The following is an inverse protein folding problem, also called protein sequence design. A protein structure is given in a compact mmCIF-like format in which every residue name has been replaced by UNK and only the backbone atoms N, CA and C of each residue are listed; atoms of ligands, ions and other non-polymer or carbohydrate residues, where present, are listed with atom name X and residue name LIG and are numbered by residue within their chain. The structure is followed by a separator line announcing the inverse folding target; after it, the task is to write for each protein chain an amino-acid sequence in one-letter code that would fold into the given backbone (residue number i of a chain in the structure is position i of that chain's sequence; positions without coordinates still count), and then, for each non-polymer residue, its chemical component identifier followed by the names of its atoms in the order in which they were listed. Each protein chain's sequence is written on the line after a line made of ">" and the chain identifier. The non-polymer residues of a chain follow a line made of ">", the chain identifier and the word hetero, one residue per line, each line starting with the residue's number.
data_IF_976346225077
#
_entry.id   IF_976346225077
#
_cell.length_a   1.000
_cell.length_b   1.000
_cell.length_c   1.000
_cell.angle_alpha   90.00
_cell.angle_beta   90.00
_cell.angle_gamma   90.00
#
_symmetry.space_group_name_H-M   'P 1'
#
loop_
_entity.id
_entity.type
_entity.pdbx_description
1 polymer ?
#
# COMPACT_ATOMS: atom_id res chain seq x y z
N UNK A 1 -61.70 -88.40 -27.07
CA UNK A 1 -63.18 -87.50 -27.00
C UNK A 1 -62.98 -85.90 -26.46
N UNK A 2 -63.41 -84.84 -27.76
CA UNK A 2 -63.37 -83.39 -28.01
C UNK A 2 -64.51 -82.79 -27.31
N UNK A 3 -64.30 -82.00 -26.45
CA UNK A 3 -65.12 -81.06 -26.30
C UNK A 3 -64.78 -79.87 -26.31
N UNK A 4 -66.02 -79.17 -27.25
CA UNK A 4 -65.74 -77.67 -28.14
C UNK A 4 -66.34 -76.57 -26.72
N UNK A 5 -66.02 -75.64 -26.44
CA UNK A 5 -66.26 -74.53 -26.18
C UNK A 5 -65.27 -73.18 -25.96
N UNK A 6 -65.97 -72.31 -26.11
CA UNK A 6 -66.71 -71.21 -26.53
C UNK A 6 -66.11 -70.29 -27.32
N UNK A 7 -66.44 -69.46 -28.40
CA UNK A 7 -66.80 -68.74 -29.23
C UNK A 7 -67.14 -67.67 -28.01
N UNK A 8 -66.23 -66.21 -28.67
CA UNK A 8 -66.52 -64.51 -28.06
C UNK A 8 -65.92 -64.10 -28.05
N UNK A 9 -65.52 -62.55 -28.66
CA UNK A 9 -66.09 -61.61 -29.74
C UNK A 9 -65.22 -61.22 -30.38
N UNK A 10 -65.68 -60.74 -31.06
CA UNK A 10 -65.18 -59.52 -32.33
C UNK A 10 -64.53 -58.27 -31.72
N UNK A 11 -63.59 -58.11 -31.73
CA UNK A 11 -62.77 -56.67 -31.37
C UNK A 11 -63.07 -55.94 -32.61
N UNK A 12 -63.74 -54.89 -32.07
CA UNK A 12 -63.90 -53.91 -33.31
C UNK A 12 -62.76 -52.70 -33.05
N UNK A 13 -61.87 -52.81 -34.27
CA UNK A 13 -60.67 -51.47 -34.69
C UNK A 13 -61.05 -50.37 -34.39
N UNK A 14 -61.10 -49.68 -33.60
CA UNK A 14 -61.15 -47.91 -33.51
C UNK A 14 -60.71 -47.44 -33.74
N UNK A 15 -59.79 -46.42 -34.70
CA UNK A 15 -59.35 -45.74 -35.21
C UNK A 15 -58.42 -45.10 -33.99
N UNK A 16 -56.93 -45.16 -34.31
CA UNK A 16 -55.95 -44.81 -33.79
C UNK A 16 -55.47 -43.21 -33.52
N UNK A 17 -56.16 -42.30 -32.47
CA UNK A 17 -56.12 -40.98 -32.36
C UNK A 17 -55.08 -40.75 -31.95
N UNK A 18 -54.07 -40.39 -33.03
CA UNK A 18 -52.57 -39.56 -33.10
C UNK A 18 -52.88 -38.43 -31.97
N UNK A 19 -51.96 -38.49 -30.82
CA UNK A 19 -51.36 -37.70 -29.93
C UNK A 19 -50.93 -36.34 -30.94
N UNK A 20 -52.01 -35.05 -31.02
CA UNK A 20 -51.59 -33.90 -31.79
C UNK A 20 -49.96 -33.74 -31.28
N UNK A 21 -49.78 -33.47 -32.81
CA UNK A 21 -48.19 -32.45 -33.19
C UNK A 21 -47.85 -31.70 -31.88
N UNK A 22 -46.80 -32.42 -30.96
CA UNK A 22 -46.57 -31.40 -30.11
C UNK A 22 -45.79 -30.11 -30.93
N UNK A 23 -46.50 -28.51 -30.20
CA UNK A 23 -46.23 -27.46 -30.46
C UNK A 23 -45.39 -27.15 -31.09
N UNK A 24 -44.54 -26.76 -31.79
CA UNK A 24 -43.01 -26.62 -31.79
C UNK A 24 -43.08 -24.94 -30.61
N UNK A 25 -43.17 -24.70 -29.43
CA UNK A 25 -42.91 -23.78 -28.95
C UNK A 25 -41.69 -23.49 -29.14
N UNK A 26 -41.49 -22.59 -29.98
CA UNK A 26 -40.52 -21.41 -30.24
C UNK A 26 -40.20 -20.55 -29.27
N UNK A 27 -39.30 -21.70 -28.76
CA UNK A 27 -38.42 -21.31 -27.41
C UNK A 27 -37.57 -20.25 -28.07
N UNK A 28 -37.83 -19.11 -28.06
CA UNK A 28 -37.16 -17.83 -27.75
C UNK A 28 -36.35 -18.16 -27.02
N UNK A 29 -34.92 -18.51 -27.41
CA UNK A 29 -33.59 -18.46 -26.27
C UNK A 29 -33.78 -16.91 -25.77
N UNK A 30 -34.26 -16.59 -25.00
CA UNK A 30 -33.82 -15.24 -24.66
C UNK A 30 -32.47 -14.93 -25.19
N UNK A 31 -31.66 -14.30 -25.87
CA UNK A 31 -30.30 -14.05 -25.81
C UNK A 31 -29.61 -13.63 -24.30
N UNK A 32 -30.78 -12.70 -23.18
CA UNK A 32 -30.42 -12.47 -22.27
C UNK A 32 -29.25 -13.37 -21.16
N UNK A 33 -29.39 -14.49 -20.84
CA UNK A 33 -29.08 -15.32 -20.22
C UNK A 33 -27.25 -15.43 -20.91
N UNK A 34 -27.27 -15.50 -22.28
CA UNK A 34 -26.15 -15.46 -23.13
C UNK A 34 -25.52 -13.86 -22.66
N UNK A 35 -25.74 -12.85 -23.16
CA UNK A 35 -25.63 -11.50 -22.63
C UNK A 35 -25.14 -11.69 -21.54
N UNK A 36 -25.87 -11.86 -20.37
CA UNK A 36 -25.01 -11.62 -19.09
C UNK A 36 -24.07 -12.35 -18.53
N UNK A 37 -23.87 -13.63 -19.42
CA UNK A 37 -22.97 -14.94 -18.98
C UNK A 37 -21.27 -14.31 -19.97
N UNK A 38 -21.86 -13.34 -20.88
CA UNK A 38 -20.58 -13.02 -21.38
C UNK A 38 -20.09 -11.77 -20.66
N UNK A 39 -20.78 -10.68 -19.43
CA UNK A 39 -21.06 -9.98 -18.99
C UNK A 39 -20.26 -10.26 -17.92
N UNK A 40 -20.36 -10.78 -17.15
CA UNK A 40 -19.39 -11.92 -15.87
C UNK A 40 -18.61 -12.32 -16.56
N UNK A 41 -18.41 -12.61 -17.52
CA UNK A 41 -16.73 -13.50 -18.18
C UNK A 41 -15.97 -12.06 -18.73
N UNK A 42 -16.24 -11.51 -19.06
CA UNK A 42 -15.74 -9.76 -19.26
C UNK A 42 -15.07 -9.12 -18.35
N UNK A 43 -15.76 -8.99 -16.77
CA UNK A 43 -15.83 -8.25 -15.87
C UNK A 43 -14.92 -9.42 -14.89
N UNK A 44 -15.38 -10.33 -15.11
CA UNK A 44 -13.95 -11.50 -14.65
C UNK A 44 -12.44 -11.34 -15.06
N UNK A 45 -12.35 -11.46 -16.54
CA UNK A 45 -11.19 -11.24 -16.75
C UNK A 45 -10.80 -9.83 -17.20
N UNK A 46 -11.56 -9.01 -17.17
CA UNK A 46 -11.13 -7.48 -16.86
C UNK A 46 -10.53 -7.31 -15.29
N UNK A 47 -11.21 -8.28 -14.23
CA UNK A 47 -9.98 -8.20 -12.88
C UNK A 47 -8.98 -9.11 -12.95
N UNK A 48 -8.81 -10.23 -13.59
CA UNK A 48 -8.11 -10.94 -13.65
C UNK A 48 -6.45 -9.89 -14.38
N UNK A 49 -7.03 -9.50 -15.55
CA UNK A 49 -6.29 -8.48 -16.70
C UNK A 49 -5.88 -7.20 -15.65
N UNK A 50 -6.50 -6.70 -14.74
CA UNK A 50 -6.05 -5.89 -14.17
C UNK A 50 -5.06 -6.30 -13.06
N UNK A 51 -5.02 -7.58 -12.63
CA UNK A 51 -4.71 -8.12 -11.36
C UNK A 51 -3.52 -8.21 -11.90
N UNK A 52 -3.02 -8.55 -13.27
CA UNK A 52 -2.03 -9.69 -13.71
C UNK A 52 -1.41 -8.43 -14.48
N UNK A 53 -1.32 -7.16 -14.54
CA UNK A 53 -0.83 -6.04 -14.78
C UNK A 53 -0.45 -5.23 -13.92
N UNK A 54 0.80 -6.07 -14.11
CA UNK A 54 1.72 -5.51 -12.62
C UNK A 54 1.96 -4.08 -12.86
N UNK A 55 1.11 -3.42 -11.53
CA UNK A 55 1.50 -2.14 -11.59
C UNK A 55 2.70 -1.58 -11.10
N UNK A 56 2.36 -0.35 -11.36
CA UNK A 56 3.96 0.41 -11.36
C UNK A 56 3.87 0.38 -9.91
N UNK A 57 3.63 -0.42 -8.95
CA UNK A 57 4.03 -0.57 -8.01
C UNK A 57 5.95 -1.11 -8.02
N UNK A 58 6.37 -0.12 -7.11
CA UNK A 58 8.07 -0.34 -6.87
C UNK A 58 7.97 -1.62 -5.59
N UNK A 59 8.19 -2.65 -6.63
CA UNK A 59 8.99 -4.28 -5.84
C UNK A 59 9.79 -3.95 -4.76
N UNK A 60 9.17 -4.11 -3.68
CA UNK A 60 10.10 -4.16 -2.29
C UNK A 60 11.14 -4.88 -2.43
N UNK A 61 12.33 -5.18 -2.64
CA UNK A 61 13.03 -6.23 -2.94
C UNK A 61 14.41 -6.27 -1.80
N UNK A 62 14.60 -7.10 -1.28
CA UNK A 62 15.46 -7.32 -0.28
C UNK A 62 16.82 -7.03 -0.63
N UNK A 63 17.79 -6.76 -0.01
CA UNK A 63 19.26 -6.49 0.03
C UNK A 63 19.80 -7.66 -0.47
N UNK A 64 19.59 -9.09 0.32
CA UNK A 64 19.98 -9.96 -0.39
C UNK A 64 19.49 -10.53 -1.95
N UNK A 65 18.23 -9.98 -1.78
CA UNK A 65 18.55 -10.05 -3.71
C UNK A 65 19.32 -9.33 -4.53
N UNK A 66 19.25 -8.09 -4.37
CA UNK A 66 19.98 -7.55 -5.01
C UNK A 66 21.06 -7.77 -4.98
N UNK A 67 22.03 -7.90 -3.84
CA UNK A 67 23.37 -8.77 -3.61
C UNK A 67 23.43 -9.81 -4.70
N UNK A 68 22.18 -11.07 -4.45
CA UNK A 68 22.87 -12.17 -5.43
C UNK A 68 22.48 -12.04 -6.56
N UNK A 69 21.39 -11.21 -7.15
CA UNK A 69 21.42 -11.21 -8.60
C UNK A 69 21.10 -9.71 -9.57
N UNK A 70 22.59 -8.78 -8.84
CA UNK A 70 22.83 -7.88 -9.46
C UNK A 70 22.25 -7.98 -11.29
N UNK A 71 22.97 -8.56 -11.84
CA UNK A 71 22.29 -8.94 -13.15
C UNK A 71 21.41 -9.05 -13.67
N UNK A 72 20.31 -9.82 -13.24
CA UNK A 72 19.30 -9.91 -13.76
C UNK A 72 18.10 -9.36 -13.12
N UNK A 73 18.52 -8.34 -12.56
CA UNK A 73 17.73 -7.05 -12.22
C UNK A 73 17.88 -5.83 -12.47
N UNK A 74 19.02 -5.71 -13.26
CA UNK A 74 19.27 -4.25 -14.10
C UNK A 74 18.02 -4.15 -15.02
N UNK A 75 17.46 -2.92 -14.95
CA UNK A 75 16.66 -1.62 -15.21
C UNK A 75 15.43 -2.03 -14.72
N UNK A 76 14.83 -2.49 -13.29
CA UNK A 76 14.12 -2.23 -13.01
C UNK A 76 13.75 -1.61 -12.03
N UNK A 77 12.79 -0.93 -11.63
CA UNK A 77 12.32 -0.08 -10.16
C UNK A 77 11.88 -0.76 -8.73
N UNK A 78 13.67 -0.52 -7.95
CA UNK A 78 13.60 -1.18 -6.88
C UNK A 78 13.51 -0.20 -5.63
N UNK A 79 12.89 -0.94 -4.81
CA UNK A 79 12.75 -0.22 -3.37
C UNK A 79 13.44 -1.08 -2.31
N UNK A 80 14.48 -0.19 -1.43
CA UNK A 80 15.40 -0.83 -1.03
C UNK A 80 15.26 -0.25 0.67
N UNK A 81 14.85 -0.69 1.98
CA UNK A 81 15.27 -0.28 3.42
C UNK A 81 16.65 -0.84 3.33
N UNK A 82 17.71 -0.22 4.06
CA UNK A 82 18.91 -0.44 4.77
C UNK A 82 19.55 0.70 5.74
N UNK A 83 20.30 0.39 6.53
CA UNK A 83 21.19 1.26 7.38
C UNK A 83 22.46 2.00 6.25
N UNK A 84 22.48 2.95 6.85
CA UNK A 84 23.63 4.19 6.05
C UNK A 84 24.76 3.71 6.43
N UNK A 85 26.23 2.97 5.53
CA UNK A 85 27.05 2.76 5.94
C UNK A 85 27.95 3.97 6.47
N UNK A 86 28.48 3.99 7.84
CA UNK A 86 29.64 4.81 8.35
C UNK A 86 30.71 5.13 8.01
N UNK A 87 31.62 6.54 6.83
CA UNK A 87 32.01 6.44 6.09
C UNK A 87 31.96 6.37 4.87
N UNK A 88 31.23 5.37 4.29
CA UNK A 88 30.71 5.32 3.18
C UNK A 88 30.14 6.66 2.67
N UNK A 89 29.72 7.32 2.54
CA UNK A 89 29.26 8.75 2.02
C UNK A 89 30.28 9.40 1.55
N UNK A 90 30.02 9.85 -0.22
CA UNK A 90 31.49 10.20 -0.56
C UNK A 90 30.51 11.46 -1.67
N UNK A 91 30.79 12.86 -1.07
CA UNK A 91 30.02 13.59 -2.17
C UNK A 91 30.67 14.63 -1.86
N UNK A 92 31.09 15.84 -2.56
CA UNK A 92 31.58 16.98 -2.42
C UNK A 92 30.39 18.04 -1.60
N UNK A 93 30.15 18.81 -0.74
CA UNK A 93 29.15 19.82 -0.07
C UNK A 93 28.89 20.41 -1.44
N UNK A 94 29.42 21.04 -2.28
CA UNK A 94 28.56 21.68 -3.73
C UNK A 94 28.34 20.37 -4.53
N UNK A 95 28.21 19.65 -4.39
CA UNK A 95 27.93 19.05 -6.02
C UNK A 95 26.84 18.05 -5.56
N UNK A 96 25.87 17.53 -6.79
CA UNK A 96 24.60 17.39 -6.52
C UNK A 96 24.21 15.77 -6.93
N UNK A 97 25.86 15.11 -6.43
CA UNK A 97 26.12 13.80 -6.80
C UNK A 97 26.81 13.18 -5.65
N UNK A 98 26.37 12.42 -4.58
CA UNK A 98 26.60 11.44 -3.60
C UNK A 98 26.51 10.44 -4.13
N UNK A 99 27.44 9.75 -3.17
CA UNK A 99 27.81 7.97 -2.97
C UNK A 99 27.84 7.60 -1.42
N UNK A 100 26.89 6.50 -1.41
CA UNK A 100 27.23 6.02 -0.30
C UNK A 100 27.09 4.45 -0.09
N UNK A 101 26.84 3.31 0.89
CA UNK A 101 26.40 2.28 1.07
C UNK A 101 25.41 1.96 1.77
N UNK A 102 24.49 1.33 1.36
CA UNK A 102 23.77 0.65 2.62
C UNK A 102 24.06 -1.15 2.65
N UNK A 103 23.80 -1.16 3.90
CA UNK A 103 24.43 -2.19 4.75
C UNK A 103 22.42 -2.67 5.53
N UNK A 104 22.19 -3.76 5.10
CA UNK A 104 21.47 -4.90 6.14
C UNK A 104 22.36 -5.28 7.82
N UNK A 105 21.07 -5.96 8.76
CA UNK A 105 21.34 -6.30 9.93
C UNK A 105 22.31 -7.70 9.33
N UNK A 106 21.97 -8.23 7.81
CA UNK A 106 22.56 -9.90 7.56
C UNK A 106 24.33 -9.66 6.95
N UNK A 107 24.61 -8.33 7.08
CA UNK A 107 26.09 -7.58 6.68
C UNK A 107 26.03 -7.77 4.91
N UNK A 108 24.48 -7.89 3.90
CA UNK A 108 24.55 -7.32 2.74
C UNK A 108 24.73 -5.62 2.31
N UNK A 109 25.64 -5.48 1.40
CA UNK A 109 25.86 -4.32 1.20
C UNK A 109 25.61 -3.72 -0.36
N UNK A 110 25.10 -2.93 -0.79
CA UNK A 110 24.98 -2.39 -1.74
C UNK A 110 25.25 -0.71 -2.15
N UNK A 111 25.89 -0.53 -3.22
CA UNK A 111 26.62 0.87 -3.31
C UNK A 111 25.09 1.66 -3.90
N UNK A 112 24.89 2.76 -3.55
CA UNK A 112 23.68 3.97 -4.04
C UNK A 112 24.23 4.73 -4.63
N UNK A 113 24.05 5.61 -5.58
CA UNK A 113 24.00 6.19 -6.47
C UNK A 113 22.86 7.57 -6.32
N UNK A 114 22.94 8.49 -5.83
CA UNK A 114 21.98 9.91 -5.32
C UNK A 114 22.32 10.93 -6.07
N UNK A 115 21.49 11.27 -7.46
CA UNK A 115 21.96 12.88 -7.93
C UNK A 115 21.17 13.91 -7.23
N UNK A 116 21.11 14.27 -6.43
CA UNK A 116 20.57 15.56 -5.45
C UNK A 116 21.01 15.57 -4.62
N UNK A 117 20.06 16.91 -4.30
CA UNK A 117 20.89 17.20 -2.72
C UNK A 117 19.99 16.47 -1.34
N UNK A 118 20.80 16.01 -0.86
CA UNK A 118 21.10 14.99 0.36
C UNK A 118 19.70 16.17 1.29
N UNK A 119 18.72 15.14 1.95
CA UNK A 119 17.74 16.07 2.95
C UNK A 119 18.83 15.94 3.79
N UNK A 120 17.79 17.22 4.74
CA UNK A 120 18.60 17.27 6.03
C UNK A 120 18.36 16.19 7.04
N UNK A 121 17.79 15.86 6.91
CA UNK A 121 17.78 14.20 8.18
C UNK A 121 18.87 13.43 7.63
N UNK A 122 19.21 13.19 6.51
CA UNK A 122 20.37 12.23 6.18
C UNK A 122 21.74 12.44 7.35
N UNK A 123 21.80 10.84 8.01
CA UNK A 123 22.74 10.71 8.47
C UNK A 123 23.18 9.16 8.77
N UNK A 124 24.80 9.00 8.75
CA UNK A 124 25.26 8.09 8.46
C UNK A 124 24.63 7.33 9.78
N UNK A 125 24.82 5.87 9.34
CA UNK A 125 23.86 4.61 10.62
C UNK A 125 22.30 4.60 10.64
N UNK A 126 21.79 5.74 9.97
CA UNK A 126 20.47 5.90 10.50
C UNK A 126 19.93 4.67 9.28
N UNK A 127 18.72 4.61 9.78
CA UNK A 127 18.37 3.07 8.91
C UNK A 127 17.30 4.35 7.61
N UNK A 128 17.61 4.03 6.23
CA UNK A 128 17.13 4.58 5.00
C UNK A 128 16.12 3.56 4.13
N UNK A 129 15.22 4.62 3.42
CA UNK A 129 14.92 3.90 2.50
C UNK A 129 14.77 4.54 1.04
N UNK A 130 15.27 3.67 0.39
CA UNK A 130 15.93 4.36 -1.18
C UNK A 130 14.95 3.51 -2.21
N UNK A 131 14.65 4.58 -3.12
CA UNK A 131 13.78 3.97 -3.92
C UNK A 131 14.32 4.66 -5.65
N UNK A 132 14.76 3.58 -6.67
CA UNK A 132 15.36 3.96 -8.09
C UNK A 132 15.20 2.96 -8.56
N UNK A 133 16.13 3.10 -9.62
CA UNK A 133 16.87 1.72 -10.45
C UNK A 133 18.05 1.34 -10.41
N UNK A 134 18.39 -0.26 -10.25
CA UNK A 134 19.55 -0.68 -10.30
C UNK A 134 20.37 -1.03 -11.82
N UNK A 135 21.16 -0.14 -11.96
CA UNK A 135 22.17 -0.15 -13.07
C UNK A 135 23.81 -0.34 -13.20
N UNK A 136 24.16 -1.66 -13.46
CA UNK A 136 25.66 -1.90 -13.76
C UNK A 136 25.43 -2.42 -12.11
N UNK A 137 24.91 -2.67 -11.33
CA UNK A 137 25.05 -3.07 -9.92
C UNK A 137 24.77 -2.27 -8.73
N UNK A 138 24.78 -0.90 -9.13
CA UNK A 138 24.50 -0.30 -8.62
C UNK A 138 23.11 0.87 -8.18
N UNK A 139 23.08 0.55 -7.17
CA UNK A 139 21.59 1.79 -7.08
C UNK A 139 21.33 3.47 -7.53
N UNK A 140 20.78 3.56 -8.41
CA UNK A 140 20.74 5.30 -8.76
C UNK A 140 19.44 5.54 -8.13
N UNK A 141 19.59 5.71 -6.86
CA UNK A 141 18.50 6.36 -6.22
C UNK A 141 17.51 7.82 -6.90
N UNK A 142 16.66 7.91 -6.79
CA UNK A 142 15.61 9.05 -7.28
C UNK A 142 14.99 9.50 -6.58
N UNK A 143 14.64 8.72 -4.76
CA UNK A 143 13.91 9.29 -3.67
C UNK A 143 14.83 8.52 -2.63
N UNK A 144 15.06 9.31 -1.80
CA UNK A 144 15.64 9.04 -0.33
C UNK A 144 14.70 9.77 0.98
N UNK A 145 14.74 8.33 1.50
CA UNK A 145 13.65 8.88 2.81
C UNK A 145 14.29 8.07 4.19
N UNK A 146 14.73 8.89 4.69
CA UNK A 146 15.77 8.83 5.95
C UNK A 146 14.21 8.73 7.28
N UNK A 147 14.32 7.19 7.70
CA UNK A 147 13.40 7.45 9.41
C UNK A 147 13.89 8.15 10.02
N UNK A 148 12.50 9.37 10.88
CA UNK A 148 13.26 10.09 11.74
C UNK A 148 13.28 9.35 12.89
N UNK A 149 14.45 9.48 13.62
CA UNK A 149 13.99 8.61 14.66
C UNK A 149 12.75 10.05 15.87
N UNK A 150 11.50 9.51 15.56
CA UNK A 150 10.21 9.71 16.77
C UNK A 150 10.87 8.42 17.95
N UNK A 151 11.88 8.10 17.95
CA UNK A 151 11.94 7.83 19.49
C UNK A 151 10.35 8.62 19.82
N UNK A 152 9.18 8.16 20.41
CA UNK A 152 8.26 7.94 21.26
C UNK A 152 9.32 8.46 22.60
N UNK A 153 9.52 9.78 23.09
CA UNK A 153 9.64 9.19 24.38
C UNK A 153 8.11 8.91 24.97
N UNK A 154 8.26 7.81 25.46
CA UNK A 154 8.74 6.61 26.37
C UNK A 154 9.85 7.49 27.28
N UNK A 155 9.66 8.77 27.49
CA UNK A 155 10.41 8.80 29.04
C UNK A 155 9.36 7.73 29.67
N UNK A 156 9.96 6.32 29.85
CA UNK A 156 9.65 5.33 30.82
C UNK A 156 8.65 6.45 32.43
N UNK A 157 8.85 7.47 32.42
CA UNK A 157 8.42 8.51 33.65
C UNK A 157 6.80 8.48 33.70
N UNK A 158 6.14 8.52 32.25
CA UNK A 158 5.43 9.32 31.58
C UNK A 158 4.14 7.64 31.48
N UNK A 159 4.37 6.58 31.44
CA UNK A 159 4.24 5.24 32.01
C UNK A 159 3.79 4.80 33.16
N UNK A 160 4.36 5.12 33.81
CA UNK A 160 3.83 5.21 35.59
C UNK A 160 2.81 6.11 36.47
N UNK A 161 2.34 7.18 35.99
CA UNK A 161 1.88 8.43 35.96
C UNK A 161 -0.01 7.98 36.14
N UNK A 162 -0.60 8.16 36.90
CA UNK A 162 -1.80 7.97 37.11
C UNK A 162 -2.62 8.78 36.18
N UNK A 163 -3.73 8.50 35.73
CA UNK A 163 -4.30 9.80 34.86
C UNK A 163 -5.33 10.92 35.63
N UNK A 164 -4.82 10.51 37.46
CA UNK A 164 -5.33 11.86 38.48
C UNK A 164 -3.75 12.67 38.09
N UNK A 165 -2.39 12.35 37.93
CA UNK A 165 -1.32 13.22 38.47
C UNK A 165 -1.04 13.51 37.24
N UNK A 166 -1.48 12.82 35.63
CA UNK A 166 -1.33 12.99 34.33
C UNK A 166 -2.37 14.35 34.12
N UNK A 167 -3.38 14.67 34.36
CA UNK A 167 -4.32 15.90 34.61
C UNK A 167 -4.00 17.10 35.41
N UNK A 168 -2.96 16.14 36.72
CA UNK A 168 -3.23 17.74 37.36
C UNK A 168 -1.66 18.23 36.79
N UNK A 169 -0.76 18.12 35.98
CA UNK A 169 0.47 18.05 35.92
C UNK A 169 -0.33 19.05 34.63
N UNK A 170 -0.91 18.71 33.56
CA UNK A 170 -1.53 19.41 32.77
C UNK A 170 -1.79 20.52 32.58
N UNK A 171 -3.01 20.63 34.10
CA UNK A 171 -3.56 21.63 34.76
C UNK A 171 -2.47 22.60 34.96
N UNK A 172 -1.60 22.29 35.97
CA UNK A 172 -0.83 23.11 36.51
C UNK A 172 0.34 23.58 35.18
N UNK A 173 0.22 23.29 34.30
CA UNK A 173 1.27 24.09 33.06
C UNK A 173 0.36 24.75 32.48
N UNK A 174 -0.90 24.44 32.28
CA UNK A 174 -1.96 25.15 31.50
C UNK A 174 -2.21 26.55 32.13
N UNK A 175 -2.26 26.63 33.65
CA UNK A 175 -2.95 27.90 34.36
C UNK A 175 -1.71 28.89 34.43
N UNK A 176 -0.21 28.13 34.49
CA UNK A 176 0.74 29.13 33.84
C UNK A 176 1.00 29.51 33.01
N UNK A 177 0.49 28.96 31.87
CA UNK A 177 0.86 29.74 30.57
C UNK A 177 -0.68 30.79 30.04
N UNK A 178 -1.76 30.63 31.10
CA UNK A 178 -3.18 31.35 30.88
C UNK A 178 -2.05 32.88 31.80
N UNK A 179 -1.68 32.33 33.35
CA UNK A 179 -1.23 33.39 33.59
C UNK A 179 -0.52 34.66 33.38
N UNK A 180 0.89 33.87 32.32
CA UNK A 180 1.73 34.69 31.65
C UNK A 180 0.70 35.17 30.64
N UNK A 181 -0.07 34.57 30.11
CA UNK A 181 -0.95 35.35 29.05
C UNK A 181 -1.81 36.75 29.37
N UNK A 182 -2.24 36.23 30.92
CA UNK A 182 -2.92 37.87 31.33
C UNK A 182 -2.09 38.73 32.02
N UNK A 183 -1.11 38.36 32.52
CA UNK A 183 -0.14 39.36 32.66
C UNK A 183 0.36 40.16 31.66
N UNK A 184 1.00 39.38 30.31
CA UNK A 184 1.35 39.96 29.32
C UNK A 184 0.20 40.70 28.62
N UNK A 185 -1.33 40.87 28.86
CA UNK A 185 -2.36 41.65 28.85
C UNK A 185 -2.57 42.47 29.52
N UNK A 186 -2.08 42.41 30.89
CA UNK A 186 -2.66 43.51 32.03
C UNK A 186 -1.18 44.52 32.30
N UNK A 187 -0.37 44.49 31.79
CA UNK A 187 0.99 45.64 31.51
C UNK A 187 0.85 46.54 30.09
N UNK A 188 0.12 46.86 29.99
CA UNK A 188 0.24 48.42 29.02
C UNK A 188 -0.92 48.58 28.73
N UNK A 189 -1.18 49.76 29.80
CA UNK A 189 -2.27 51.53 29.30
C UNK A 189 -1.65 52.02 30.45
N UNK A 190 -0.41 53.03 30.14
CA UNK A 190 -0.19 54.07 30.62
C UNK A 190 1.00 54.88 29.54
N UNK A 191 0.61 55.33 29.18
CA UNK A 191 0.87 56.35 27.97
C UNK A 191 1.33 57.64 28.42
N UNK A 192 3.04 57.49 28.87
CA UNK A 192 3.95 58.65 28.74
C UNK A 192 3.77 59.60 27.55
N UNK A 193 2.82 60.75 28.84
CA UNK A 193 2.91 62.21 27.74
C UNK A 193 3.98 62.95 27.69
N UNK A 194 4.32 63.05 26.29
CA UNK A 194 5.54 64.25 25.95
C UNK A 194 5.50 65.59 26.60
N UNK A 195 6.77 66.16 27.07
CA UNK A 195 6.40 67.38 27.27
C UNK A 195 6.85 68.25 26.11
N UNK A 196 6.15 68.71 25.21
CA UNK A 196 6.12 69.78 24.38
C UNK A 196 7.49 71.39 25.06
N UNK A 197 8.08 71.26 24.12
CA UNK A 197 9.56 72.27 24.22
C UNK A 197 8.08 73.94 23.68
#
# INVERSE_FOLDING_TARGET
>A
MLWACRRLPNVRSGPMTQPAPESLAKRKTSLAPVIITVLIAAIGFAVVASSTSGGAGMYNFSLKDLSAQKGQLSGKDVKVSGRIAKGSVRGAPASTSFRFDLEDDEGHRISVGYKRLLPDPFEEGREAIVQGKLVDGVLQADNLTVKCPSRYADTEEAADMTEQDRKAYYQREYKKHLEAQKRTKSGDNQQPAVPSK
#
